data_IF_100301241051
#
_entry.id   IF_100301241051
#
_cell.length_a   1.000
_cell.length_b   1.000
_cell.length_c   1.000
_cell.angle_alpha   90.00
_cell.angle_beta   90.00
_cell.angle_gamma   90.00
#
_symmetry.space_group_name_H-M   'P 1'
#
loop_
_entity.id
_entity.type
_entity.pdbx_description
1 polymer ?
#
# COMPACT_ATOMS: atom_id res chain seq x y z
N UNK A 1 -66.85 -20.57 -50.54
CA UNK A 1 -66.56 -19.35 -50.47
C UNK A 1 -65.72 -19.52 -49.56
N UNK A 2 -64.04 -19.36 -49.70
CA UNK A 2 -63.47 -19.16 -49.07
C UNK A 2 -62.79 -17.95 -48.06
N UNK A 3 -63.46 -17.65 -46.66
CA UNK A 3 -62.66 -16.27 -46.00
C UNK A 3 -61.27 -16.52 -45.20
N UNK A 4 -60.32 -15.87 -45.22
CA UNK A 4 -59.20 -16.35 -44.69
C UNK A 4 -58.60 -15.51 -43.41
N UNK A 5 -58.15 -15.75 -42.72
CA UNK A 5 -57.40 -15.52 -41.35
C UNK A 5 -58.09 -14.53 -40.62
N UNK A 6 -57.83 -15.03 -39.25
CA UNK A 6 -57.64 -14.41 -37.87
C UNK A 6 -56.79 -15.54 -36.89
N UNK A 7 -55.36 -15.34 -37.53
CA UNK A 7 -54.92 -16.38 -36.41
C UNK A 7 -54.53 -15.48 -35.21
N UNK A 8 -55.04 -15.45 -33.68
CA UNK A 8 -54.66 -14.91 -32.83
C UNK A 8 -53.32 -14.85 -32.57
N UNK A 9 -52.36 -13.65 -32.83
CA UNK A 9 -51.02 -13.32 -33.03
C UNK A 9 -50.93 -13.49 -30.74
N UNK A 10 -50.33 -14.87 -30.94
CA UNK A 10 -49.73 -14.98 -29.29
C UNK A 10 -49.08 -13.98 -29.00
N UNK A 11 -48.96 -12.75 -27.73
CA UNK A 11 -48.34 -11.37 -27.92
C UNK A 11 -46.74 -12.09 -27.70
N UNK A 12 -46.24 -11.50 -28.54
CA UNK A 12 -44.83 -12.28 -28.70
C UNK A 12 -43.82 -12.05 -27.24
N UNK A 13 -42.93 -12.08 -27.16
CA UNK A 13 -41.97 -11.74 -26.05
C UNK A 13 -41.16 -10.62 -25.60
N UNK A 14 -41.76 -9.67 -26.75
CA UNK A 14 -41.02 -8.25 -26.90
C UNK A 14 -42.32 -7.38 -26.82
N UNK A 15 -43.58 -7.35 -26.69
CA UNK A 15 -44.53 -7.43 -25.95
C UNK A 15 -44.96 -7.72 -24.89
N UNK A 16 -44.90 -8.65 -24.20
CA UNK A 16 -44.75 -9.02 -22.86
C UNK A 16 -43.81 -8.42 -21.94
N UNK A 17 -42.29 -8.14 -22.78
CA UNK A 17 -41.15 -7.49 -21.65
C UNK A 17 -41.26 -5.43 -22.09
N UNK A 18 -42.10 -5.39 -22.95
CA UNK A 18 -42.59 -4.18 -23.59
C UNK A 18 -43.63 -3.55 -22.04
N UNK A 19 -44.76 -4.45 -21.94
CA UNK A 19 -46.32 -4.63 -20.56
C UNK A 19 -45.47 -4.63 -19.18
N UNK A 20 -44.16 -5.31 -19.07
CA UNK A 20 -43.60 -5.80 -18.25
C UNK A 20 -42.61 -4.07 -17.57
N UNK A 21 -42.30 -3.59 -18.64
CA UNK A 21 -40.93 -2.26 -18.50
C UNK A 21 -42.17 -1.17 -18.63
N UNK A 22 -43.36 -1.42 -19.12
CA UNK A 22 -44.27 -0.14 -18.20
C UNK A 22 -45.08 -0.30 -17.26
N UNK A 23 -45.01 -1.46 -17.16
CA UNK A 23 -45.86 -1.63 -15.26
C UNK A 23 -44.43 -1.37 -14.47
N UNK A 24 -43.50 -1.39 -14.65
CA UNK A 24 -42.20 -1.09 -13.93
C UNK A 24 -42.36 0.45 -13.96
N UNK A 25 -42.14 0.80 -15.11
CA UNK A 25 -41.93 2.31 -15.36
C UNK A 25 -43.19 3.09 -14.80
N UNK A 26 -44.47 2.58 -14.58
CA UNK A 26 -45.55 3.14 -14.18
C UNK A 26 -45.66 3.17 -12.47
N UNK A 27 -44.71 2.06 -11.61
CA UNK A 27 -44.93 2.10 -10.88
C UNK A 27 -43.27 2.96 -10.29
N UNK A 28 -42.23 3.43 -10.85
CA UNK A 28 -41.04 4.27 -10.24
C UNK A 28 -41.59 5.43 -9.84
N UNK A 29 -41.47 6.09 -8.88
CA UNK A 29 -42.02 7.56 -8.80
C UNK A 29 -40.54 8.31 -8.65
N UNK A 30 -40.27 9.35 -9.76
CA UNK A 30 -39.83 10.25 -10.01
C UNK A 30 -38.79 10.49 -8.71
N UNK A 31 -38.49 10.25 -7.46
CA UNK A 31 -37.49 10.28 -6.08
C UNK A 31 -37.18 8.96 -6.27
N UNK A 32 -37.57 7.63 -6.78
CA UNK A 32 -36.95 6.57 -6.15
C UNK A 32 -35.34 5.78 -6.28
N UNK A 33 -35.19 7.12 -7.47
CA UNK A 33 -33.56 6.92 -7.48
C UNK A 33 -32.89 7.41 -6.45
N UNK A 34 -33.10 8.65 -6.61
CA UNK A 34 -32.42 9.80 -5.45
C UNK A 34 -32.50 8.56 -3.68
N UNK A 35 -33.86 8.50 -3.78
CA UNK A 35 -33.93 7.67 -2.25
C UNK A 35 -33.08 6.15 -1.94
N UNK A 36 -33.20 5.54 -3.60
CA UNK A 36 -32.35 4.50 -3.27
C UNK A 36 -30.85 5.00 -3.34
N UNK A 37 -30.28 5.87 -3.71
CA UNK A 37 -28.42 6.12 -3.90
C UNK A 37 -28.24 6.47 -2.41
N UNK A 38 -29.24 7.91 -1.58
CA UNK A 38 -28.75 7.92 -0.45
C UNK A 38 -29.40 7.05 0.42
N UNK A 39 -29.97 5.90 0.55
CA UNK A 39 -30.37 5.02 1.66
C UNK A 39 -28.92 4.02 1.24
N UNK A 40 -28.59 3.75 -0.18
CA UNK A 40 -27.43 2.85 -0.25
C UNK A 40 -25.96 3.96 0.46
N UNK A 41 -25.83 5.70 0.40
CA UNK A 41 -24.86 5.94 0.69
C UNK A 41 -24.97 6.15 2.41
N UNK A 42 -26.51 5.82 3.09
CA UNK A 42 -26.38 5.35 4.51
C UNK A 42 -25.92 4.15 5.25
N UNK A 43 -26.32 3.48 3.84
CA UNK A 43 -25.87 1.92 4.67
C UNK A 43 -24.01 1.69 4.29
N UNK A 44 -23.86 2.28 3.08
CA UNK A 44 -22.23 2.14 3.21
C UNK A 44 -21.58 2.95 4.26
N UNK A 45 -21.83 4.35 4.67
CA UNK A 45 -21.49 5.01 5.62
C UNK A 45 -21.48 4.51 7.40
N UNK A 46 -22.38 3.63 7.34
CA UNK A 46 -22.78 2.55 8.58
C UNK A 46 -22.04 1.17 8.33
N UNK A 47 -21.86 0.75 7.63
CA UNK A 47 -21.26 -0.37 7.82
C UNK A 47 -19.75 0.05 7.60
N UNK A 48 -18.99 1.11 7.32
CA UNK A 48 -17.72 1.67 7.21
C UNK A 48 -17.48 2.00 9.05
N UNK A 49 -18.65 2.69 9.52
CA UNK A 49 -18.38 3.04 11.01
C UNK A 49 -18.25 1.92 11.68
N UNK A 50 -19.42 1.10 11.35
CA UNK A 50 -18.97 -0.38 12.25
C UNK A 50 -17.33 -1.08 12.14
N UNK A 51 -17.07 -1.39 10.88
CA UNK A 51 -16.03 -1.81 10.59
C UNK A 51 -14.32 -0.92 11.33
N UNK A 52 -14.87 0.54 11.73
CA UNK A 52 -14.04 1.01 12.35
C UNK A 52 -13.95 0.68 14.33
N UNK A 53 -15.71 0.50 14.16
CA UNK A 53 -15.47 0.27 15.63
C UNK A 53 -15.09 -0.89 16.21
N UNK A 54 -15.27 -2.13 15.11
CA UNK A 54 -15.02 -3.35 15.66
C UNK A 54 -13.26 -3.28 15.40
N UNK A 55 -12.51 -2.75 14.30
CA UNK A 55 -11.57 -2.38 14.40
C UNK A 55 -10.50 -1.92 15.80
N UNK A 56 -11.43 -0.91 16.07
CA UNK A 56 -10.67 -0.01 17.63
C UNK A 56 -10.95 -1.34 18.66
N UNK A 57 -12.02 -1.88 18.73
CA UNK A 57 -11.84 -2.60 19.70
C UNK A 57 -10.90 -3.95 19.44
N UNK A 58 -10.73 -4.40 18.25
CA UNK A 58 -9.65 -5.18 18.29
C UNK A 58 -8.47 -4.34 18.57
N UNK A 59 -7.78 -3.54 17.97
CA UNK A 59 -6.81 -3.35 18.40
C UNK A 59 -6.52 -2.82 20.03
N UNK A 60 -7.53 -2.28 20.21
CA UNK A 60 -7.78 -2.13 22.33
C UNK A 60 -7.18 -3.28 22.86
N UNK A 61 -7.99 -4.49 22.56
CA UNK A 61 -7.64 -5.29 23.36
C UNK A 61 -7.24 -6.80 23.22
N UNK A 62 -7.38 -7.35 21.66
CA UNK A 62 -6.55 -7.90 21.06
C UNK A 62 -5.44 -7.97 20.46
N UNK A 63 -5.14 -7.05 20.38
CA UNK A 63 -3.71 -6.95 19.17
C UNK A 63 -2.06 -6.80 20.38
N UNK A 64 -1.99 -7.98 20.53
CA UNK A 64 -0.72 -8.19 20.97
C UNK A 64 0.57 -8.16 19.72
N UNK A 65 0.26 -8.65 18.49
CA UNK A 65 1.20 -8.51 17.53
C UNK A 65 2.11 -7.08 17.00
N UNK A 66 1.19 -5.69 17.12
CA UNK A 66 2.05 -4.56 17.42
C UNK A 66 3.32 -4.73 18.39
N UNK A 67 3.34 -4.87 19.39
CA UNK A 67 4.17 -4.86 20.31
C UNK A 67 5.40 -5.60 20.12
N UNK A 68 5.08 -7.01 19.62
CA UNK A 68 5.82 -8.12 19.36
C UNK A 68 6.60 -7.29 17.71
N UNK A 69 6.35 -7.07 16.74
CA UNK A 69 6.55 -6.51 15.63
C UNK A 69 7.40 -5.14 16.20
N UNK A 70 6.91 -4.23 16.79
CA UNK A 70 7.85 -3.07 17.34
C UNK A 70 8.98 -3.38 18.20
N UNK A 71 8.97 -4.53 18.70
CA UNK A 71 9.93 -4.80 19.98
C UNK A 71 10.84 -5.75 18.65
N UNK A 72 10.88 -6.24 17.53
CA UNK A 72 11.65 -6.94 16.93
C UNK A 72 11.93 -5.55 15.97
N UNK A 73 11.55 -4.76 15.35
CA UNK A 73 11.98 -3.49 14.64
C UNK A 73 13.05 -2.92 15.08
N UNK A 74 13.06 -2.07 16.35
CA UNK A 74 14.01 -1.27 17.27
C UNK A 74 14.72 -3.04 17.48
N UNK A 75 14.79 -4.15 17.61
CA UNK A 75 16.47 -5.17 17.73
C UNK A 75 17.14 -5.00 16.51
N UNK A 76 16.45 -5.03 15.61
CA UNK A 76 16.95 -4.90 13.75
C UNK A 76 17.39 -3.86 13.52
N UNK A 77 17.19 -2.71 13.70
CA UNK A 77 17.82 -1.42 14.14
C UNK A 77 19.00 -1.22 14.44
N UNK A 78 18.95 -1.97 15.76
CA UNK A 78 20.17 -1.87 16.63
C UNK A 78 21.03 -2.83 15.85
N UNK A 79 20.47 -4.16 15.43
CA UNK A 79 21.26 -4.87 14.92
C UNK A 79 22.19 -4.18 13.26
N UNK A 80 21.21 -3.59 13.14
CA UNK A 80 21.77 -3.06 11.88
C UNK A 80 23.38 -1.60 11.82
N UNK A 81 22.99 -1.03 12.80
CA UNK A 81 23.68 -0.15 13.43
C UNK A 81 25.29 -0.69 13.83
N UNK A 82 24.99 -1.87 14.82
CA UNK A 82 26.20 -2.62 15.39
C UNK A 82 26.89 -2.79 13.97
N UNK A 83 26.77 -3.61 13.04
CA UNK A 83 27.53 -4.17 11.81
C UNK A 83 27.80 -3.34 11.21
N UNK A 84 26.86 -1.86 11.29
CA UNK A 84 27.66 -0.69 9.83
C UNK A 84 28.66 -0.36 11.12
N UNK A 85 28.79 -0.30 12.16
CA UNK A 85 29.95 0.12 12.47
C UNK A 85 31.07 -0.61 13.08
N UNK A 86 30.57 -1.99 12.90
CA UNK A 86 31.52 -3.33 12.82
C UNK A 86 32.75 -3.15 11.53
N UNK A 87 32.16 -2.83 10.11
CA UNK A 87 32.52 -2.96 9.03
C UNK A 87 33.70 -1.57 8.84
N UNK A 88 33.01 -0.27 9.35
CA UNK A 88 33.46 0.91 9.33
C UNK A 88 34.87 0.43 10.28
N UNK A 89 35.02 -0.13 11.46
CA UNK A 89 36.25 -0.16 12.23
C UNK A 89 37.27 -1.16 11.54
N UNK A 90 36.64 -2.41 10.58
CA UNK A 90 37.49 -2.99 9.95
C UNK A 90 37.88 -2.69 8.49
N UNK A 91 37.10 -1.98 7.71
CA UNK A 91 38.00 -0.88 7.11
C UNK A 91 39.16 -0.14 7.58
N UNK A 92 38.96 0.72 9.17
CA UNK A 92 39.68 1.75 9.29
C UNK A 92 41.19 1.05 9.66
N UNK A 93 40.75 -0.43 10.37
CA UNK A 93 41.47 -1.61 10.44
C UNK A 93 42.73 -1.62 9.33
N UNK A 94 42.07 -1.93 8.11
CA UNK A 94 42.56 -1.79 6.89
C UNK A 94 43.50 -1.16 6.42
N UNK A 95 43.03 0.55 6.48
CA UNK A 95 43.77 1.42 6.58
C UNK A 95 44.99 1.96 7.02
N UNK A 96 45.06 1.82 8.31
CA UNK A 96 45.87 1.76 9.33
C UNK A 96 47.41 0.60 9.05
N UNK A 97 46.82 -0.41 8.33
CA UNK A 97 47.64 -1.82 8.27
C UNK A 97 48.71 -0.92 6.66
N UNK A 98 47.37 -0.07 5.84
CA UNK A 98 48.39 0.48 4.82
C UNK A 98 49.37 1.53 5.03
N UNK A 99 48.61 2.35 6.16
CA UNK A 99 49.68 3.39 6.77
C UNK A 99 50.84 3.19 7.21
N UNK A 100 51.17 1.93 7.75
CA UNK A 100 52.37 1.46 8.27
C UNK A 100 53.43 1.03 7.13
N UNK A 101 52.64 0.52 5.82
CA UNK A 101 53.70 0.40 4.72
C UNK A 101 54.05 1.95 4.14
N UNK A 102 53.60 2.89 4.57
CA UNK A 102 54.18 4.07 4.13
C UNK A 102 55.13 4.64 4.66
N UNK A 103 56.06 4.91 3.60
CA UNK A 103 57.19 5.66 3.24
C UNK A 103 57.49 6.94 3.04
N UNK A 104 57.28 8.03 4.39
CA UNK A 104 57.43 9.63 3.91
C UNK A 104 58.63 9.76 2.99
N UNK A 105 59.37 9.34 3.57
CA UNK A 105 60.70 9.71 2.39
C UNK A 105 61.06 9.57 0.88
N UNK A 106 59.78 8.75 0.83
CA UNK A 106 59.92 8.10 -0.97
C UNK A 106 59.14 9.33 -2.09
N UNK A 107 58.61 10.39 -1.06
CA UNK A 107 57.76 11.26 -1.58
C UNK A 107 58.76 12.87 -2.07
N UNK A 108 59.98 12.45 -1.28
CA UNK A 108 61.62 13.38 -1.69
C UNK A 108 61.51 13.05 -3.23
N UNK A 109 61.66 14.47 -3.89
CA UNK A 109 62.47 14.92 -4.63
C UNK A 109 63.32 14.41 -4.42
N UNK A 110 64.25 14.30 -5.67
CA UNK A 110 65.96 13.75 -5.21
C UNK A 110 66.24 15.54 -5.29
N UNK A 111 67.15 15.71 -4.19
CA UNK A 111 68.04 16.84 -3.95
C UNK A 111 67.32 17.69 -2.98
N UNK A 112 65.38 17.81 -2.58
CA UNK A 112 64.77 18.30 -2.02
C UNK A 112 64.96 18.40 -0.47
N UNK A 113 64.72 19.17 0.32
CA UNK A 113 64.39 18.64 1.98
C UNK A 113 62.94 17.95 1.67
N UNK A 114 63.10 17.02 3.11
CA UNK A 114 61.66 16.40 3.13
C UNK A 114 60.34 17.68 3.99
N UNK A 115 59.51 17.41 3.14
CA UNK A 115 58.62 18.37 3.81
C UNK A 115 57.41 17.86 4.93
N UNK A 116 57.49 18.98 6.09
CA UNK A 116 56.75 18.29 7.13
C UNK A 116 55.36 17.60 6.86
N UNK A 117 54.87 18.13 5.91
CA UNK A 117 53.38 17.61 5.34
C UNK A 117 53.09 16.22 5.23
N UNK A 118 54.07 15.80 4.67
CA UNK A 118 54.09 14.42 4.69
C UNK A 118 54.58 13.14 5.93
N UNK A 119 54.81 14.29 6.64
CA UNK A 119 55.01 12.81 8.07
C UNK A 119 53.70 12.90 8.58
N UNK A 120 53.04 11.48 8.43
CA UNK A 120 52.16 11.13 9.23
C UNK A 120 52.44 10.32 10.21
#
# INVERSE_FOLDING_TARGET
MSTPEAAVAKPSAAQRFAKMGASIGSNFKPGTFIYSALFGAVIGVGLAGADYIVRNIKVRFADKEHLILASRQRYLEKQAVFYKQLAEDQEMHRLASLAQEYDPVATRMPFSLLEDKYRF
#
